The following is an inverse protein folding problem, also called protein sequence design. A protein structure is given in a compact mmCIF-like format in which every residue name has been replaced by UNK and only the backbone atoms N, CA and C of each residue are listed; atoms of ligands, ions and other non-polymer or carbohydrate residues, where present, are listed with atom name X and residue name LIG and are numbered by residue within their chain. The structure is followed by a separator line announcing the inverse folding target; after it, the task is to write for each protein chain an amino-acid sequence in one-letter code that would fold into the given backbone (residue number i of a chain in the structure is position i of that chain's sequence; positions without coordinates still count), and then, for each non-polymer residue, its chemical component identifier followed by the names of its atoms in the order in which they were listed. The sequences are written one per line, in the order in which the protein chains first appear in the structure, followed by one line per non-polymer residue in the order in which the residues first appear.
data_IF_809768736385
#
_entry.id   IF_809768736385
#
_cell.length_a   1.000
_cell.length_b   1.000
_cell.length_c   1.000
_cell.angle_alpha   90.00
_cell.angle_beta   90.00
_cell.angle_gamma   90.00
#
_symmetry.space_group_name_H-M   'P 1'
#
loop_
_entity.id
_entity.type
_entity.pdbx_description
1 polymer ?
#
# COMPACT_ATOMS: atom_id res chain seq x y z
N UNK A 1 -8.87 -7.90 18.82
CA UNK A 1 -7.98 -7.57 19.02
C UNK A 1 -7.57 -8.08 20.02
N UNK A 2 -6.67 -8.04 20.67
CA UNK A 2 -5.46 -8.01 21.74
C UNK A 2 -4.74 -6.92 22.27
N UNK A 3 -5.39 -5.91 22.82
CA UNK A 3 -4.84 -4.89 23.18
C UNK A 3 -4.07 -5.45 24.64
N UNK A 4 -2.76 -5.91 24.72
CA UNK A 4 -1.64 -6.36 25.60
C UNK A 4 -1.25 -5.84 26.52
N UNK A 5 -0.63 -4.41 25.85
CA UNK A 5 0.63 -3.60 26.64
C UNK A 5 -0.21 -2.22 26.96
N UNK A 6 -0.32 -1.92 27.59
CA UNK A 6 -0.68 -0.77 28.17
C UNK A 6 -0.55 0.49 27.11
N UNK A 7 0.51 0.57 26.38
CA UNK A 7 0.63 1.39 25.37
C UNK A 7 -0.31 1.48 24.30
N UNK A 8 -1.17 -0.11 23.62
CA UNK A 8 -1.22 -0.59 22.97
C UNK A 8 -2.98 0.06 23.34
N UNK A 9 -3.35 -0.29 24.80
CA UNK A 9 -4.75 0.30 24.93
C UNK A 9 -4.44 1.85 24.64
N UNK A 10 -3.76 2.38 25.30
CA UNK A 10 -3.79 3.99 25.62
C UNK A 10 -3.80 4.56 23.66
N UNK A 11 -3.42 4.02 23.12
CA UNK A 11 -3.31 4.01 21.47
C UNK A 11 -4.62 3.70 21.08
N UNK A 12 -5.36 2.78 21.28
CA UNK A 12 -7.00 2.11 21.03
C UNK A 12 -7.87 3.73 21.50
N UNK A 13 -7.31 3.80 23.17
CA UNK A 13 -8.83 4.87 23.59
C UNK A 13 -8.23 6.19 22.88
N UNK A 14 -7.35 6.34 22.58
CA UNK A 14 -6.87 7.92 21.63
C UNK A 14 -7.73 7.85 20.45
N UNK A 15 -7.87 6.22 19.44
CA UNK A 15 -8.20 6.47 18.05
C UNK A 15 -10.05 6.17 18.38
N UNK A 16 -10.44 6.19 19.67
CA UNK A 16 -12.10 6.15 20.32
C UNK A 16 -12.22 8.01 19.86
N UNK A 17 -10.99 8.74 21.02
CA UNK A 17 -11.37 9.88 20.64
C UNK A 17 -11.39 10.97 19.76
N UNK A 18 -10.30 10.35 19.21
CA UNK A 18 -10.00 11.17 17.60
C UNK A 18 -11.06 10.91 17.25
N UNK A 19 -12.04 10.07 16.79
CA UNK A 19 -12.92 9.58 15.73
C UNK A 19 -14.13 9.76 16.03
N UNK A 20 -13.97 10.29 17.54
CA UNK A 20 -15.74 9.77 18.17
C UNK A 20 -15.98 8.37 17.79
N UNK A 21 -15.77 7.20 18.19
CA UNK A 21 -15.91 6.15 17.79
C UNK A 21 -17.10 5.65 19.24
N UNK A 22 -17.68 4.50 18.67
CA UNK A 22 -18.93 4.12 19.82
C UNK A 22 -17.73 2.96 20.52
N UNK A 23 -18.06 3.03 21.76
CA UNK A 23 -17.28 2.45 22.39
C UNK A 23 -17.24 1.21 22.46
N UNK A 24 -18.27 0.26 21.60
CA UNK A 24 -18.49 -1.25 20.91
C UNK A 24 -17.47 -1.24 19.70
N UNK A 25 -17.23 -0.27 19.03
CA UNK A 25 -16.71 -0.11 17.56
C UNK A 25 -16.09 -1.22 16.70
N UNK A 26 -15.58 -2.11 17.92
CA UNK A 26 -14.82 -3.31 17.84
C UNK A 26 -15.82 -4.61 17.47
N UNK A 27 -16.62 -4.71 18.14
CA UNK A 27 -17.61 -5.25 17.64
C UNK A 27 -18.27 -4.96 16.43
N UNK A 28 -18.85 -3.90 15.96
CA UNK A 28 -19.16 -3.56 14.50
C UNK A 28 -18.57 -3.64 13.50
N UNK A 29 -17.29 -3.60 14.16
CA UNK A 29 -16.72 -3.61 12.72
C UNK A 29 -16.13 -5.50 12.66
N UNK A 30 -15.87 -6.07 13.75
CA UNK A 30 -16.00 -7.62 13.47
C UNK A 30 -17.41 -8.03 12.54
N UNK A 31 -18.33 -7.64 12.84
CA UNK A 31 -19.42 -7.98 12.57
C UNK A 31 -19.88 -7.87 10.98
N UNK A 32 -19.59 -6.30 10.76
CA UNK A 32 -19.33 -5.72 9.22
C UNK A 32 -18.56 -6.63 8.40
N UNK A 33 -17.27 -6.89 8.99
CA UNK A 33 -16.07 -7.95 8.22
C UNK A 33 -17.00 -9.41 7.86
N UNK A 34 -17.46 -9.56 8.77
CA UNK A 34 -18.14 -10.90 9.05
C UNK A 34 -19.43 -11.17 8.04
N UNK A 35 -20.16 -10.28 7.98
CA UNK A 35 -21.43 -10.10 6.75
C UNK A 35 -20.82 -9.84 5.32
N UNK A 36 -19.77 -9.25 5.15
CA UNK A 36 -19.33 -8.41 4.04
C UNK A 36 -19.53 -9.77 3.01
N UNK A 37 -20.43 -9.84 2.25
CA UNK A 37 -20.37 -10.38 0.90
C UNK A 37 -19.47 -10.16 -0.01
N UNK A 38 -19.01 -10.99 -1.13
CA UNK A 38 -17.99 -11.27 -2.46
C UNK A 38 -18.34 -10.11 -3.46
N UNK A 39 -19.98 -9.75 -3.72
CA UNK A 39 -20.35 -8.66 -4.81
C UNK A 39 -20.03 -7.16 -4.04
N UNK A 40 -20.25 -6.96 -2.65
CA UNK A 40 -19.54 -5.69 -1.67
C UNK A 40 -18.69 -5.59 -1.87
N UNK A 41 -17.17 -6.64 -1.24
CA UNK A 41 -16.25 -6.56 -1.84
C UNK A 41 -15.66 -6.35 -3.28
N UNK A 42 -16.34 -6.58 -4.18
CA UNK A 42 -16.01 -6.95 -5.90
C UNK A 42 -16.17 -4.95 -6.09
N UNK A 43 -17.49 -4.64 -5.46
CA UNK A 43 -18.25 -3.09 -5.88
C UNK A 43 -17.01 -2.19 -5.10
N UNK A 44 -16.37 -2.15 -4.33
CA UNK A 44 -15.67 -1.50 -3.28
C UNK A 44 -14.48 -1.10 -4.03
N UNK A 45 -13.63 -2.70 -4.48
CA UNK A 45 -12.74 -2.57 -5.05
C UNK A 45 -13.03 -1.80 -6.54
N UNK A 46 -13.74 -2.03 -7.31
CA UNK A 46 -14.12 -1.14 -8.36
C UNK A 46 -14.38 0.14 -7.93
N UNK A 47 -14.95 0.56 -6.92
CA UNK A 47 -15.43 1.82 -6.61
C UNK A 47 -13.71 2.91 -6.14
N UNK A 48 -12.89 1.92 -5.36
CA UNK A 48 -11.51 2.41 -5.40
C UNK A 48 -10.45 2.60 -5.88
N UNK A 49 -10.12 1.33 -6.44
CA UNK A 49 -8.93 0.72 -6.84
C UNK A 49 -9.26 0.99 -8.98
N UNK A 50 -8.53 2.11 -9.09
CA UNK A 50 -8.47 2.84 -10.36
C UNK A 50 -7.35 1.93 -10.71
N UNK A 51 -7.27 1.00 -11.78
CA UNK A 51 -5.86 0.26 -12.23
C UNK A 51 -4.97 1.51 -12.91
N UNK A 52 -5.79 2.79 -13.51
CA UNK A 52 -4.98 3.35 -14.47
C UNK A 52 -3.86 4.31 -13.58
N UNK A 53 -4.37 4.32 -12.33
CA UNK A 53 -3.87 5.56 -11.45
C UNK A 53 -3.07 4.75 -10.40
N UNK A 54 -2.92 3.25 -10.27
CA UNK A 54 -1.81 2.36 -9.77
C UNK A 54 -0.28 2.69 -9.89
N UNK A 55 0.55 3.22 -8.92
CA UNK A 55 1.79 2.91 -9.25
C UNK A 55 2.46 2.02 -8.31
N UNK A 56 3.64 1.22 -9.05
CA UNK A 56 4.44 0.30 -8.70
C UNK A 56 5.61 0.40 -8.06
N UNK A 57 5.79 0.80 -6.72
CA UNK A 57 7.09 0.93 -6.02
C UNK A 57 7.74 -0.46 -5.94
N UNK A 58 9.11 -0.68 -6.93
CA UNK A 58 9.82 -2.08 -6.46
C UNK A 58 11.23 -1.63 -5.36
N UNK A 59 11.25 -1.76 -4.48
CA UNK A 59 12.89 -1.75 -4.04
C UNK A 59 13.82 -3.14 -4.04
N UNK A 60 14.61 -2.90 -4.19
CA UNK A 60 15.78 -4.00 -4.37
C UNK A 60 16.87 -4.01 -5.30
N UNK A 61 17.36 -4.70 -5.13
CA UNK A 61 18.58 -4.92 -6.44
C UNK A 61 17.89 -4.87 -7.75
N UNK A 62 19.12 -3.71 -8.27
CA UNK A 62 18.33 -3.91 -9.82
C UNK A 62 18.90 -4.78 -10.70
N UNK A 63 20.01 -5.10 -10.42
CA UNK A 63 20.35 -6.06 -11.60
C UNK A 63 19.64 -7.31 -11.77
N UNK A 64 19.35 -7.68 -10.30
CA UNK A 64 18.28 -9.05 -10.48
C UNK A 64 16.75 -8.98 -10.84
N UNK A 65 16.49 -7.97 -10.71
CA UNK A 65 14.87 -6.98 -11.29
C UNK A 65 14.34 -6.83 -12.19
N UNK A 66 15.38 -6.19 -12.94
CA UNK A 66 15.59 -5.25 -13.63
C UNK A 66 14.88 -6.21 -15.44
N UNK A 67 15.73 -6.99 -15.43
CA UNK A 67 15.49 -7.69 -16.77
C UNK A 67 14.20 -8.75 -16.93
N UNK A 68 13.71 -8.71 -15.81
CA UNK A 68 12.18 -9.33 -15.51
C UNK A 68 10.87 -8.59 -15.79
N UNK A 69 11.24 -7.32 -14.95
CA UNK A 69 10.33 -5.73 -15.22
C UNK A 69 9.81 -5.17 -16.31
N UNK A 70 11.50 -5.69 -17.35
CA UNK A 70 10.90 -5.09 -18.98
C UNK A 70 10.30 -6.54 -19.35
N UNK A 71 10.63 -7.83 -19.39
CA UNK A 71 9.47 -8.53 -19.92
C UNK A 71 8.20 -8.25 -19.89
N UNK A 72 7.45 -8.16 -18.39
CA UNK A 72 6.09 -7.12 -18.07
C UNK A 72 5.43 -6.60 -18.88
N UNK A 73 6.58 -5.29 -19.65
CA UNK A 73 5.92 -4.57 -20.40
C UNK A 73 5.79 -2.70 -19.82
N UNK A 74 5.91 -3.14 -18.59
CA UNK A 74 5.25 -1.71 -17.75
C UNK A 74 6.46 -0.57 -17.96
N UNK A 75 6.03 0.55 -18.20
CA UNK A 75 7.23 1.64 -18.27
C UNK A 75 7.39 1.68 -17.04
N UNK A 76 8.99 1.72 -17.05
CA UNK A 76 10.03 2.07 -15.63
C UNK A 76 10.59 3.03 -15.77
N UNK A 77 10.29 4.02 -14.28
CA UNK A 77 10.71 5.12 -13.92
C UNK A 77 11.80 4.51 -13.18
N UNK A 78 13.13 4.86 -13.31
CA UNK A 78 14.02 4.90 -12.29
C UNK A 78 14.36 5.94 -11.49
N UNK A 79 14.21 5.62 -10.21
CA UNK A 79 14.30 6.73 -8.87
C UNK A 79 15.72 6.84 -7.70
N UNK A 80 15.99 8.15 -7.77
CA UNK A 80 17.20 8.07 -6.58
C UNK A 80 16.66 7.47 -5.27
N UNK A 81 17.74 8.08 -4.27
CA UNK A 81 17.36 7.71 -3.04
C UNK A 81 16.23 8.57 -2.15
N UNK A 82 15.96 9.72 -2.88
CA UNK A 82 15.42 10.88 -2.74
C UNK A 82 13.87 10.58 -3.58
N UNK A 83 13.60 9.41 -4.21
CA UNK A 83 12.35 9.80 -5.27
C UNK A 83 12.02 10.13 -6.67
N UNK A 84 13.33 10.66 -6.86
CA UNK A 84 13.31 11.65 -7.86
C UNK A 84 13.66 10.55 -9.06
N UNK A 85 13.67 11.12 -10.56
CA UNK A 85 13.84 10.05 -11.47
C UNK A 85 15.33 10.32 -11.79
N UNK A 86 15.87 9.38 -11.85
CA UNK A 86 17.26 8.85 -11.84
C UNK A 86 17.84 9.55 -12.78
N UNK A 87 18.55 10.43 -13.33
CA UNK A 87 19.28 11.12 -14.61
C UNK A 87 19.46 9.80 -15.41
N UNK A 88 19.56 9.98 -16.69
CA UNK A 88 20.09 8.58 -17.08
C UNK A 88 21.99 9.51 -17.81
N UNK A 89 22.65 9.03 -17.19
CA UNK A 89 23.82 9.44 -17.51
C UNK A 89 24.35 8.55 -18.62
N UNK A 90 23.88 8.67 -19.80
CA UNK A 90 24.43 7.78 -21.05
C UNK A 90 25.89 7.28 -20.67
N UNK A 91 26.20 6.33 -20.85
CA UNK A 91 27.58 5.87 -20.38
C UNK A 91 28.13 5.50 -22.22
N UNK A 92 28.88 6.52 -22.20
CA UNK A 92 29.54 6.40 -23.69
C UNK A 92 30.56 5.35 -23.11
N UNK A 93 30.56 3.99 -24.07
CA UNK A 93 31.50 3.30 -23.94
C UNK A 93 32.64 4.08 -25.00
N UNK A 94 33.77 4.33 -24.05
CA UNK A 94 34.72 4.52 -25.09
C UNK A 94 35.18 3.40 -25.42
N UNK A 95 36.21 3.02 -26.23
CA UNK A 95 36.87 1.77 -26.85
C UNK A 95 35.94 0.84 -27.34
#
# INVERSE_FOLDING_TARGET
MRYETGFQKAGFIRNILEYNLPANYTEIQARILRSMTKEQIDALAKKYIDAGKLNMLLVGDKTKILSGLQKLGYPIVELDVDGKPAEKKASKIHL
#
